data_IF_361359493306
#
_entry.id   IF_361359493306
#
_cell.length_a   1.000
_cell.length_b   1.000
_cell.length_c   1.000
_cell.angle_alpha   90.00
_cell.angle_beta   90.00
_cell.angle_gamma   90.00
#
_symmetry.space_group_name_H-M   'P 1'
#
loop_
_entity.id
_entity.type
_entity.pdbx_description
1 polymer ?
#
# COMPACT_ATOMS: atom_id res chain seq x y z
N UNK A 1 -3.99 26.43 2.28
CA UNK A 1 -4.40 25.86 3.62
C UNK A 1 -3.81 24.70 3.89
N UNK A 2 -3.35 24.21 4.90
CA UNK A 2 -2.28 22.74 5.48
C UNK A 2 -3.50 22.19 5.31
N UNK A 3 -4.10 21.13 5.29
CA UNK A 3 -5.43 20.41 5.70
C UNK A 3 -5.03 19.71 6.10
N UNK A 4 -5.20 19.49 7.36
CA UNK A 4 -5.08 18.19 8.50
C UNK A 4 -5.21 17.15 7.92
N UNK A 5 -4.57 16.09 8.20
CA UNK A 5 -4.88 14.42 8.24
C UNK A 5 -4.88 13.79 9.48
N UNK A 6 -6.02 13.32 8.97
CA UNK A 6 -6.97 12.67 10.07
C UNK A 6 -6.17 11.48 10.41
N UNK A 7 -6.74 10.60 11.29
CA UNK A 7 -5.62 9.20 11.76
C UNK A 7 -6.05 8.01 10.67
N UNK A 8 -5.38 7.29 10.62
CA UNK A 8 -5.85 6.00 9.71
C UNK A 8 -6.69 5.30 9.65
N UNK A 9 -7.63 5.22 8.50
CA UNK A 9 -8.73 4.15 8.71
C UNK A 9 -8.55 3.18 9.20
N UNK A 10 -7.60 2.07 9.00
CA UNK A 10 -7.69 0.58 9.20
C UNK A 10 -6.67 0.35 10.84
N UNK A 11 -5.65 1.80 11.52
CA UNK A 11 -5.01 1.28 12.34
C UNK A 11 -5.02 2.56 13.73
N UNK A 12 -6.02 3.61 13.04
CA UNK A 12 -6.10 4.65 13.47
C UNK A 12 -4.34 5.67 14.05
N UNK A 13 -3.65 4.81 13.45
CA UNK A 13 -2.08 5.02 13.49
C UNK A 13 -2.12 7.14 12.76
N UNK A 14 -0.74 7.62 12.76
CA UNK A 14 -0.32 8.94 11.73
C UNK A 14 -0.43 8.47 10.29
N UNK A 15 -1.00 9.61 10.07
CA UNK A 15 -0.34 9.49 8.48
C UNK A 15 0.70 11.20 7.86
N UNK A 16 0.82 10.56 6.95
CA UNK A 16 2.22 11.33 6.14
C UNK A 16 1.76 11.94 4.83
N UNK A 17 1.93 13.07 4.38
CA UNK A 17 1.74 13.27 3.23
C UNK A 17 3.34 13.70 2.05
N UNK A 18 3.61 12.93 1.12
CA UNK A 18 4.72 13.36 -0.06
C UNK A 18 4.40 13.85 -1.46
N UNK A 19 4.71 14.54 -1.61
CA UNK A 19 4.57 15.36 -2.81
C UNK A 19 5.42 14.37 -4.07
N UNK A 20 6.52 13.89 -3.39
CA UNK A 20 7.16 13.36 -4.60
C UNK A 20 7.63 11.70 -4.53
N UNK A 21 6.63 10.74 -4.11
CA UNK A 21 6.64 9.52 -3.92
C UNK A 21 7.02 8.68 -5.60
N UNK A 22 7.97 7.99 -5.21
CA UNK A 22 8.31 7.62 -6.55
C UNK A 22 6.88 6.57 -7.19
N UNK A 23 6.82 5.93 -7.97
CA UNK A 23 5.73 5.34 -8.70
C UNK A 23 6.23 4.53 -10.10
N UNK A 24 6.14 3.16 -10.50
CA UNK A 24 6.04 3.05 -11.62
C UNK A 24 5.03 3.20 -12.63
N UNK A 25 4.87 3.71 -13.82
CA UNK A 25 3.87 4.01 -14.63
C UNK A 25 3.30 2.33 -15.09
N UNK A 26 1.85 2.10 -14.97
CA UNK A 26 1.86 0.56 -15.28
C UNK A 26 1.90 0.56 -16.98
N UNK A 27 1.55 1.56 -17.61
CA UNK A 27 0.94 1.29 -19.54
C UNK A 27 2.93 1.79 -19.76
N UNK A 28 3.57 2.64 -19.42
CA UNK A 28 5.16 2.87 -19.98
C UNK A 28 6.48 2.15 -18.84
N UNK A 29 6.12 1.37 -18.27
CA UNK A 29 7.13 0.91 -16.80
C UNK A 29 7.95 2.14 -16.48
N UNK A 30 8.15 3.30 -16.97
CA UNK A 30 8.91 4.52 -16.47
C UNK A 30 8.61 5.13 -14.99
N UNK A 31 9.66 5.29 -14.43
CA UNK A 31 9.83 6.14 -13.06
C UNK A 31 8.96 7.18 -13.03
N UNK A 32 8.28 7.54 -12.42
CA UNK A 32 8.36 9.03 -12.24
C UNK A 32 7.54 9.02 -10.80
N UNK A 33 6.65 10.36 -10.26
CA UNK A 33 6.49 10.94 -9.24
C UNK A 33 4.97 11.15 -8.88
N UNK A 34 4.27 10.96 -7.73
CA UNK A 34 3.01 11.57 -7.64
C UNK A 34 2.85 11.99 -6.36
N UNK A 35 1.70 12.35 -5.83
CA UNK A 35 0.80 12.83 -4.64
C UNK A 35 0.47 11.58 -3.78
N UNK A 36 1.30 11.33 -2.99
CA UNK A 36 0.84 10.21 -1.65
C UNK A 36 0.69 10.59 -0.49
N UNK A 37 -0.11 10.35 0.48
CA UNK A 37 -0.58 9.84 1.16
C UNK A 37 -0.46 8.70 2.03
N UNK A 38 0.06 8.43 3.15
CA UNK A 38 0.05 7.07 3.65
C UNK A 38 0.58 7.06 4.98
N UNK A 39 0.21 6.12 6.18
CA UNK A 39 0.44 5.55 7.12
C UNK A 39 1.34 5.03 7.56
N UNK A 40 2.07 5.57 8.52
CA UNK A 40 3.32 5.66 9.24
C UNK A 40 3.41 4.14 9.86
N UNK A 41 2.08 3.61 10.24
CA UNK A 41 1.73 2.74 11.48
C UNK A 41 1.71 1.18 10.93
N UNK A 42 1.29 1.27 9.71
CA UNK A 42 0.56 0.36 9.21
C UNK A 42 0.36 0.41 7.39
N UNK A 43 0.80 -0.77 6.16
CA UNK A 43 0.76 -1.11 4.84
C UNK A 43 -0.12 0.19 4.18
N UNK A 44 -1.25 0.70 4.95
CA UNK A 44 -2.32 1.61 4.01
C UNK A 44 -1.69 3.37 3.45
N UNK A 45 -1.57 3.10 2.34
CA UNK A 45 -1.65 4.07 0.93
C UNK A 45 -2.61 4.28 0.16
N UNK A 46 -1.95 5.48 0.21
CA UNK A 46 -3.06 6.02 -1.42
C UNK A 46 -2.05 6.83 -2.12
N UNK A 47 -1.99 6.51 -3.46
CA UNK A 47 -1.50 7.53 -5.06
C UNK A 47 -1.89 8.35 -6.04
N UNK A 48 -1.80 9.48 -6.18
CA UNK A 48 -2.28 9.69 -7.25
C UNK A 48 -0.97 10.30 -7.94
N UNK A 49 -1.05 9.56 -9.73
CA UNK A 49 0.45 9.80 -10.33
C UNK A 49 0.00 11.27 -10.70
N UNK A 50 1.45 11.58 -11.06
CA UNK A 50 1.36 13.26 -11.95
C UNK A 50 0.65 12.96 -13.59
N UNK A 51 1.46 11.38 -14.11
CA UNK A 51 0.87 11.22 -15.44
C UNK A 51 -0.34 11.18 -15.83
N UNK A 52 -1.21 10.43 -15.00
CA UNK A 52 -2.74 10.06 -15.09
C UNK A 52 -3.49 11.37 -14.66
N UNK A 53 -2.86 12.61 -14.22
CA UNK A 53 -3.58 13.90 -14.39
C UNK A 53 -2.57 15.00 -14.77
N UNK A 54 -2.04 15.28 -15.91
CA UNK A 54 -1.35 16.65 -16.23
C UNK A 54 -1.73 17.49 -15.83
N UNK A 55 -3.12 18.14 -15.80
CA UNK A 55 -3.85 19.16 -15.62
C UNK A 55 -3.49 19.76 -14.36
N UNK A 56 -3.19 18.87 -13.36
CA UNK A 56 -3.31 19.44 -12.19
C UNK A 56 -1.93 19.97 -11.60
N UNK A 57 -1.78 21.24 -11.09
CA UNK A 57 -0.85 20.95 -9.81
C UNK A 57 -0.48 20.57 -8.51
N UNK A 58 0.84 20.13 -8.27
CA UNK A 58 1.39 19.30 -6.60
C UNK A 58 -0.09 19.45 -5.72
N UNK A 59 0.10 21.11 -5.43
CA UNK A 59 -0.81 21.39 -4.29
C UNK A 59 -2.35 20.76 -4.84
N UNK A 60 -2.74 20.75 -5.56
CA UNK A 60 -4.15 20.52 -6.07
C UNK A 60 -4.30 18.84 -5.78
N UNK A 61 -3.14 18.34 -6.57
CA UNK A 61 -3.18 16.30 -6.56
C UNK A 61 -3.24 16.45 -4.89
N UNK A 62 -2.29 16.84 -4.09
CA UNK A 62 -2.06 16.45 -3.03
C UNK A 62 -3.59 17.21 -2.16
N UNK A 63 -4.21 17.78 -2.29
CA UNK A 63 -5.50 18.52 -1.86
C UNK A 63 -6.60 17.75 -1.66
N UNK A 64 -6.81 17.04 -3.36
CA UNK A 64 -7.36 15.74 -3.58
C UNK A 64 -6.95 14.23 -2.60
N UNK A 65 -6.03 14.18 -2.75
CA UNK A 65 -5.32 13.34 -1.86
C UNK A 65 -5.65 12.96 -0.16
N UNK A 66 -5.69 14.26 0.25
CA UNK A 66 -5.99 14.66 1.35
C UNK A 66 -7.68 14.63 1.94
N UNK A 67 -7.92 14.99 1.01
CA UNK A 67 -9.67 14.80 0.76
C UNK A 67 -9.84 13.36 0.72
N UNK A 68 -9.33 12.82 0.52
CA UNK A 68 -9.97 11.40 -0.02
C UNK A 68 -9.47 10.60 0.92
N UNK A 69 -8.49 10.91 1.75
CA UNK A 69 -8.31 10.13 3.27
C UNK A 69 -8.89 10.30 3.91
N UNK A 70 -9.28 11.53 4.30
CA UNK A 70 -9.79 12.00 5.07
C UNK A 70 -11.47 11.34 5.85
N UNK A 71 -11.83 11.40 3.72
CA UNK A 71 -12.80 10.81 4.00
C UNK A 71 -12.88 9.45 4.02
N UNK A 72 -11.91 9.09 4.07
CA UNK A 72 -12.12 7.09 4.41
C UNK A 72 -11.63 7.26 6.00
N UNK A 73 -11.32 8.09 6.94
CA UNK A 73 -11.14 7.93 7.99
C UNK A 73 -12.91 7.79 8.66
N UNK A 74 -12.78 6.98 9.91
CA UNK A 74 -13.73 6.51 10.35
C UNK A 74 -14.01 7.83 11.40
N UNK A 75 -14.85 8.39 11.54
CA UNK A 75 -15.29 9.03 12.70
C UNK A 75 -15.04 9.02 13.67
N UNK A 76 -14.07 9.65 14.89
CA UNK A 76 -13.21 8.82 15.57
C UNK A 76 -14.08 7.76 16.65
N UNK A 77 -13.65 6.68 16.10
CA UNK A 77 -13.89 5.52 17.22
C UNK A 77 -13.39 5.29 18.49
N UNK A 78 -14.08 5.73 19.26
CA UNK A 78 -13.79 5.51 20.66
C UNK A 78 -13.43 4.23 21.04
N UNK A 79 -12.13 3.93 21.54
CA UNK A 79 -11.41 2.77 21.85
C UNK A 79 -12.30 1.12 21.25
N UNK A 80 -11.61 1.08 20.09
CA UNK A 80 -11.71 -0.51 20.01
C UNK A 80 -10.58 -1.03 20.25
N UNK A 81 -10.25 -1.39 21.37
CA UNK A 81 -9.79 -2.30 21.51
C UNK A 81 -9.01 -3.13 21.43
N UNK A 82 -8.15 -3.83 20.23
CA UNK A 82 -7.98 -4.94 20.09
C UNK A 82 -7.31 -5.86 20.71
N UNK A 83 -8.53 -6.79 20.62
CA UNK A 83 -8.57 -8.18 21.58
C UNK A 83 -7.64 -9.02 20.72
N UNK A 84 -6.28 -9.00 20.56
CA UNK A 84 -6.03 -9.94 20.01
C UNK A 84 -5.83 -11.32 20.58
N UNK A 85 -7.73 -12.54 20.56
CA UNK A 85 -8.01 -13.46 20.74
C UNK A 85 -6.90 -14.70 19.31
N UNK A 86 -6.02 -15.38 19.67
CA UNK A 86 -6.36 -16.35 19.21
C UNK A 86 -5.99 -16.34 17.84
N UNK A 87 -4.79 -16.48 16.94
CA UNK A 87 -4.53 -17.22 15.64
C UNK A 87 -4.74 -18.81 16.49
N UNK A 88 -5.78 -19.58 15.56
CA UNK A 88 -6.32 -20.99 15.49
C UNK A 88 -4.78 -21.49 15.18
N UNK A 89 -4.05 -22.13 15.66
CA UNK A 89 -3.06 -23.36 15.19
C UNK A 89 -3.78 -24.18 14.10
N UNK A 90 -3.18 -23.96 13.28
CA UNK A 90 -4.06 -25.16 11.51
C UNK A 90 -3.29 -24.56 10.29
N UNK A 91 -2.71 -23.51 10.30
CA UNK A 91 -1.89 -23.27 9.10
C UNK A 91 -0.43 -24.12 8.34
N UNK A 92 -0.82 -25.10 8.47
CA UNK A 92 0.37 -26.15 7.83
C UNK A 92 1.05 -25.56 6.55
N UNK A 93 1.80 -25.08 6.83
CA UNK A 93 2.75 -25.39 6.06
C UNK A 93 2.88 -25.47 4.58
N UNK A 94 2.79 -24.56 4.03
CA UNK A 94 2.93 -24.93 2.01
C UNK A 94 4.58 -25.77 2.38
N UNK A 95 4.85 -27.11 2.08
CA UNK A 95 5.90 -27.62 1.65
C UNK A 95 6.41 -27.32 0.67
N UNK A 96 7.86 -27.41 0.48
CA UNK A 96 8.64 -26.73 -0.26
C UNK A 96 8.77 -27.94 -1.57
N UNK A 97 8.32 -26.98 -2.58
CA UNK A 97 8.19 -27.48 -4.56
C UNK A 97 9.77 -28.17 -4.86
N UNK A 98 10.35 -29.38 -4.21
CA UNK A 98 11.81 -29.63 -5.21
C UNK A 98 11.72 -29.85 -6.53
N UNK A 99 12.91 -28.85 -7.27
CA UNK A 99 12.93 -29.20 -8.31
C UNK A 99 13.06 -29.82 -9.08
N UNK A 100 12.41 -30.29 -10.37
CA UNK A 100 12.51 -31.43 -11.15
C UNK A 100 13.95 -31.86 -11.54
N UNK A 101 14.89 -32.90 -10.89
CA UNK A 101 15.88 -33.63 -11.24
C UNK A 101 16.33 -33.89 -12.35
N UNK A 102 17.48 -34.08 -13.10
CA UNK A 102 18.06 -34.22 -14.51
C UNK A 102 18.01 -35.71 -14.72
N UNK A 103 17.26 -36.08 -15.85
CA UNK A 103 17.62 -37.85 -16.15
C UNK A 103 18.89 -38.03 -16.79
N UNK A 104 20.02 -38.66 -15.77
CA UNK A 104 21.05 -39.04 -16.35
C UNK A 104 20.19 -40.38 -17.28
N UNK A 105 21.76 -40.28 -18.39
CA UNK A 105 21.15 -41.60 -19.75
C UNK A 105 21.09 -43.09 -18.64
N UNK A 106 20.60 -43.76 -20.18
CA UNK A 106 21.01 -45.29 -19.51
C UNK A 106 21.10 -46.00 -21.29
N UNK A 107 22.27 -46.07 -20.82
CA UNK A 107 22.80 -47.22 -22.51
C UNK A 107 21.98 -48.17 -22.17
N UNK A 108 21.51 -49.10 -23.40
CA UNK A 108 22.06 -50.19 -23.88
C UNK A 108 21.17 -50.94 -24.98
N UNK A 109 21.57 -51.22 -26.23
CA UNK A 109 21.15 -51.56 -27.30
C UNK A 109 22.14 -52.02 -28.21
#
# INVERSE_FOLDING_TARGET
MTDKLLPCPFCGGDAEQDYQRSFRHLSGGRLDHGAAVYCTSCNADMIMCRADHPDLSDEERMAVMVESWNRRAPAPLSNVKRHTSGIPDGFEQYAEDPAPHPREGSANG
#
